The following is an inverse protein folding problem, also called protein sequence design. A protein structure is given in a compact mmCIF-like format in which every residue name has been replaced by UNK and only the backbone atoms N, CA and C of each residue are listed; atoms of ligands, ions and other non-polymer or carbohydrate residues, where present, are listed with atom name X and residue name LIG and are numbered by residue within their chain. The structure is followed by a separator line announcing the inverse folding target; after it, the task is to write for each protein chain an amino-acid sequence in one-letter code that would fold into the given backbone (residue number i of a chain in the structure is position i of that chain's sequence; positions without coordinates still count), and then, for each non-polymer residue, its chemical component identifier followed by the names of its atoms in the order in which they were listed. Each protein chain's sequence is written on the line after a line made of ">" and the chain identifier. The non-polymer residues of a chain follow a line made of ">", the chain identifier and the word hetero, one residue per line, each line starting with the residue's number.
data_IF_249407110566
#
_entry.id   IF_249407110566
#
_cell.length_a   1.000
_cell.length_b   1.000
_cell.length_c   1.000
_cell.angle_alpha   90.00
_cell.angle_beta   90.00
_cell.angle_gamma   90.00
#
_symmetry.space_group_name_H-M   'P 1'
#
loop_
_entity.id
_entity.type
_entity.pdbx_description
1 polymer ?
#
# COMPACT_ATOMS: atom_id res chain seq x y z
N UNK A 1 -23.58 1.86 33.88
CA UNK A 1 -22.11 0.75 34.22
C UNK A 1 -21.68 2.32 33.46
N UNK A 2 -20.54 2.88 34.25
CA UNK A 2 -19.54 3.31 33.72
C UNK A 2 -18.50 2.87 32.60
N UNK A 3 -18.79 3.00 30.90
CA UNK A 3 -17.71 3.10 30.23
C UNK A 3 -16.61 4.17 30.74
N UNK A 4 -15.58 3.66 31.54
CA UNK A 4 -14.50 4.05 31.48
C UNK A 4 -13.61 4.67 30.25
N UNK A 5 -13.44 6.15 30.83
CA UNK A 5 -13.05 7.09 29.86
C UNK A 5 -11.75 6.59 28.73
N UNK A 6 -11.86 5.68 28.57
CA UNK A 6 -10.29 5.09 27.59
C UNK A 6 -10.62 5.61 26.91
N UNK A 7 -9.49 6.58 26.13
CA UNK A 7 -9.32 6.89 24.96
C UNK A 7 -8.49 6.04 24.15
N UNK A 8 -9.43 4.69 23.25
CA UNK A 8 -8.67 3.58 22.31
C UNK A 8 -7.30 4.17 21.09
N UNK A 9 -7.54 5.33 21.21
CA UNK A 9 -5.83 5.28 20.06
C UNK A 9 -4.88 5.68 21.06
N UNK A 10 -4.79 6.49 22.75
CA UNK A 10 -3.78 6.20 23.57
C UNK A 10 -3.75 5.04 24.09
N UNK A 11 -4.34 4.02 23.99
CA UNK A 11 -4.37 2.60 24.46
C UNK A 11 -3.04 1.81 23.64
N UNK A 12 -3.49 2.03 22.62
CA UNK A 12 -2.36 1.13 21.65
C UNK A 12 -0.96 1.22 21.95
N UNK A 13 -0.16 0.15 21.74
CA UNK A 13 1.40 0.12 22.31
C UNK A 13 1.83 -0.74 21.37
N UNK A 14 2.79 -0.13 20.08
CA UNK A 14 2.80 1.21 20.36
C UNK A 14 2.37 2.01 20.12
N UNK A 15 2.82 3.50 20.10
CA UNK A 15 1.75 4.48 20.01
C UNK A 15 1.18 4.52 18.28
N UNK A 16 -0.08 4.69 17.99
CA UNK A 16 -0.39 5.02 16.51
C UNK A 16 0.32 6.24 16.11
N UNK A 17 0.78 5.91 14.69
CA UNK A 17 1.36 6.93 13.81
C UNK A 17 0.72 6.51 12.19
N UNK A 18 1.20 7.96 11.95
CA UNK A 18 0.68 8.44 10.46
C UNK A 18 1.04 7.34 9.28
N UNK A 19 0.42 6.83 8.60
CA UNK A 19 0.53 5.74 7.65
C UNK A 19 0.02 4.32 8.28
N UNK A 20 -0.41 4.07 9.21
CA UNK A 20 -0.76 2.93 9.71
C UNK A 20 -2.27 2.61 9.43
N UNK A 21 -2.34 1.54 9.16
CA UNK A 21 -3.79 0.96 8.57
C UNK A 21 -4.66 0.20 9.78
N UNK A 22 -5.71 1.02 9.90
CA UNK A 22 -6.67 0.61 10.60
C UNK A 22 -7.99 0.53 10.59
N UNK A 23 -8.76 -0.12 11.52
CA UNK A 23 -10.13 -0.36 11.79
C UNK A 23 -10.48 0.29 12.47
N UNK A 24 -11.59 1.62 12.77
CA UNK A 24 -11.78 2.00 13.40
C UNK A 24 -13.62 2.69 13.42
N UNK A 25 -14.24 2.31 14.80
CA UNK A 25 -15.35 3.39 15.02
C UNK A 25 -15.87 4.57 15.13
N UNK A 26 -15.98 5.35 14.62
CA UNK A 26 -16.23 6.65 15.05
C UNK A 26 -18.13 6.86 15.18
N UNK A 27 -18.27 7.04 16.55
CA UNK A 27 -19.17 7.59 17.07
C UNK A 27 -19.61 9.30 17.25
N UNK A 28 -19.76 9.91 16.34
CA UNK A 28 -19.81 11.03 16.94
C UNK A 28 -21.64 11.51 17.43
N UNK A 29 -21.42 12.75 18.54
CA UNK A 29 -22.16 13.46 19.14
C UNK A 29 -23.96 12.71 18.53
N UNK A 30 -23.68 13.59 17.44
CA UNK A 30 -25.15 13.85 16.93
C UNK A 30 -25.41 12.98 15.31
N UNK A 31 -24.68 11.97 15.03
CA UNK A 31 -24.02 11.01 13.85
C UNK A 31 -24.44 9.76 14.21
N UNK A 32 -24.37 8.77 13.20
CA UNK A 32 -24.62 7.91 13.12
C UNK A 32 -22.83 6.87 12.86
N UNK A 33 -23.20 5.95 14.04
CA UNK A 33 -21.89 5.30 14.07
C UNK A 33 -21.24 4.32 12.72
N UNK A 34 -20.24 5.06 12.58
CA UNK A 34 -19.24 4.81 11.23
C UNK A 34 -18.47 3.88 11.54
N UNK A 35 -18.21 2.80 11.13
CA UNK A 35 -16.73 1.59 10.56
C UNK A 35 -16.18 2.22 9.26
N UNK A 36 -14.85 2.64 10.10
CA UNK A 36 -13.78 2.82 8.68
C UNK A 36 -12.62 1.96 8.81
N UNK A 37 -12.37 1.57 7.52
CA UNK A 37 -11.29 0.55 7.31
C UNK A 37 -10.16 1.17 6.28
N UNK A 38 -9.69 2.28 6.57
CA UNK A 38 -8.60 2.95 5.62
C UNK A 38 -7.00 3.20 6.19
N UNK A 39 -5.97 4.24 6.23
CA UNK A 39 -4.74 4.51 6.60
C UNK A 39 -4.90 5.68 7.36
N UNK A 40 -4.41 5.45 8.40
CA UNK A 40 -4.03 7.13 9.04
C UNK A 40 -3.59 8.50 8.25
N UNK A 41 -3.77 9.67 8.22
CA UNK A 41 -3.64 10.85 7.21
C UNK A 41 -3.14 11.97 8.25
N UNK A 42 -3.91 11.93 9.13
CA UNK A 42 -3.82 12.69 10.18
C UNK A 42 -3.76 12.38 11.51
N UNK A 43 -3.05 12.68 12.52
CA UNK A 43 -2.74 12.11 14.15
C UNK A 43 -2.79 13.87 15.07
N UNK A 44 -3.75 14.45 15.47
CA UNK A 44 -2.85 15.14 16.73
C UNK A 44 -3.75 14.74 18.24
N UNK A 45 -3.49 15.63 19.16
CA UNK A 45 -3.79 15.32 20.18
C UNK A 45 -5.30 15.32 20.44
N UNK A 46 -6.07 15.86 19.38
CA UNK A 46 -7.98 15.64 18.98
C UNK A 46 -8.43 15.01 18.34
N UNK A 47 -7.55 14.83 16.92
CA UNK A 47 -8.04 14.48 15.80
C UNK A 47 -7.60 12.72 15.31
N UNK A 48 -8.12 12.43 14.34
CA UNK A 48 -8.10 11.14 14.18
C UNK A 48 -8.26 11.41 12.59
N UNK A 49 -7.88 11.48 11.44
CA UNK A 49 -8.49 11.13 10.06
C UNK A 49 -7.79 10.18 9.38
N UNK A 50 -8.91 9.17 8.67
CA UNK A 50 -8.72 7.94 8.40
C UNK A 50 -8.98 8.11 6.59
N UNK A 51 -8.09 7.92 5.60
CA UNK A 51 -8.02 7.82 4.29
C UNK A 51 -8.71 6.15 3.74
N UNK A 52 -10.15 5.92 3.28
CA UNK A 52 -10.56 4.46 3.10
C UNK A 52 -9.83 4.28 1.58
N UNK A 53 -10.11 3.05 1.11
CA UNK A 53 -9.81 2.25 -0.21
C UNK A 53 -10.63 3.23 -1.47
N UNK A 54 -11.33 4.23 -0.77
CA UNK A 54 -12.38 4.59 -2.11
C UNK A 54 -11.57 6.59 -2.27
N UNK A 55 -10.56 6.85 -1.18
CA UNK A 55 -10.08 8.06 -1.57
C UNK A 55 -11.43 8.79 -0.72
N UNK A 56 -12.27 8.43 0.18
CA UNK A 56 -12.66 9.27 0.87
C UNK A 56 -12.15 9.31 2.24
N UNK A 57 -11.87 10.84 2.90
CA UNK A 57 -11.44 10.97 4.11
C UNK A 57 -12.32 11.14 5.34
N UNK A 58 -12.34 10.68 6.22
CA UNK A 58 -13.29 10.27 7.41
C UNK A 58 -12.59 10.69 8.64
N UNK A 59 -12.47 12.05 8.65
CA UNK A 59 -12.18 12.88 10.03
C UNK A 59 -13.12 12.86 11.50
N UNK A 60 -12.84 12.73 12.31
CA UNK A 60 -13.56 12.63 13.88
C UNK A 60 -12.59 13.02 14.67
N UNK A 61 -12.91 13.25 15.73
CA UNK A 61 -12.26 13.89 16.83
C UNK A 61 -12.05 12.31 17.62
N UNK A 62 -10.88 12.20 18.42
CA UNK A 62 -10.36 11.06 19.20
C UNK A 62 -11.34 11.03 20.41
N UNK A 63 -12.24 11.45 21.35
CA UNK A 63 -13.30 11.21 22.40
C UNK A 63 -14.30 10.56 21.53
N UNK A 64 -14.47 10.74 19.85
CA UNK A 64 -15.62 10.11 19.19
C UNK A 64 -15.56 9.19 19.01
N UNK A 65 -14.14 7.96 19.00
CA UNK A 65 -13.68 7.02 18.87
C UNK A 65 -13.48 6.01 19.55
N UNK A 66 -15.09 4.92 19.79
CA UNK A 66 -15.31 3.79 20.40
C UNK A 66 -14.33 2.98 20.64
N UNK A 67 -13.82 2.61 19.10
CA UNK A 67 -13.16 1.29 19.24
C UNK A 67 -11.71 1.50 17.74
N UNK A 68 -10.64 0.77 18.07
CA UNK A 68 -9.39 0.94 17.45
C UNK A 68 -8.83 -0.01 17.43
N UNK A 69 -8.40 -0.70 16.26
CA UNK A 69 -7.38 -1.81 16.30
C UNK A 69 -6.54 -1.28 14.80
N UNK A 70 -5.42 -2.12 14.76
CA UNK A 70 -4.35 -2.36 13.98
C UNK A 70 -4.95 -3.00 12.88
N UNK A 71 -4.69 -3.08 11.78
CA UNK A 71 -4.98 -4.13 10.79
C UNK A 71 -3.78 -4.34 9.64
N UNK A 72 -3.21 -5.54 9.50
CA UNK A 72 -1.79 -5.78 8.90
C UNK A 72 -2.74 -5.67 7.30
N UNK A 73 -1.72 -5.18 6.27
CA UNK A 73 -1.92 -5.31 5.02
C UNK A 73 -2.40 -6.52 4.15
N UNK A 74 -3.61 -6.60 3.55
CA UNK A 74 -3.64 -7.95 2.94
C UNK A 74 -2.71 -8.77 2.20
N UNK A 75 -2.82 -9.76 2.37
CA UNK A 75 -1.26 -10.64 1.67
C UNK A 75 -1.53 -10.72 0.13
N UNK A 76 -2.98 -10.75 0.02
CA UNK A 76 -3.35 -11.63 -1.30
C UNK A 76 -3.08 -13.17 -2.39
N UNK A 77 -3.10 -12.81 -3.32
CA UNK A 77 -2.58 -14.57 -3.83
C UNK A 77 -1.48 -14.42 -4.21
N UNK A 78 -1.16 -15.91 -4.98
CA UNK A 78 0.54 -15.47 -5.35
C UNK A 78 0.67 -14.91 -6.70
N UNK A 79 1.42 -13.88 -6.62
CA UNK A 79 1.55 -13.32 -8.29
C UNK A 79 2.22 -14.14 -9.55
N UNK A 80 2.84 -15.47 -8.76
CA UNK A 80 3.59 -16.29 -9.93
C UNK A 80 2.22 -16.69 -10.32
N UNK A 81 1.28 -17.32 -10.14
CA UNK A 81 -0.34 -18.14 -10.28
C UNK A 81 -0.78 -17.09 -11.39
N UNK A 82 -0.62 -16.04 -11.59
CA UNK A 82 -1.27 -14.60 -12.64
C UNK A 82 -1.02 -14.85 -13.52
N UNK A 83 -2.22 -15.09 -14.95
CA UNK A 83 -2.39 -15.04 -16.03
C UNK A 83 -1.66 -14.02 -16.36
N UNK A 84 -0.02 -14.78 -17.80
CA UNK A 84 0.70 -13.93 -18.07
C UNK A 84 -0.26 -12.50 -19.23
N UNK A 85 -1.38 -12.92 -19.94
CA UNK A 85 -1.64 -12.35 -20.80
C UNK A 85 -2.27 -10.91 -19.76
N UNK A 86 -2.58 -11.20 -18.92
CA UNK A 86 -3.43 -9.89 -17.63
C UNK A 86 -2.16 -9.37 -17.37
N UNK A 87 -1.03 -9.67 -16.93
CA UNK A 87 0.42 -8.79 -16.31
C UNK A 87 0.79 -7.96 -17.64
N UNK A 88 1.08 -8.60 -18.95
CA UNK A 88 1.20 -7.79 -19.80
C UNK A 88 0.07 -6.78 -20.72
N UNK A 89 -1.09 -7.21 -20.09
CA UNK A 89 -1.86 -6.27 -20.46
C UNK A 89 -2.19 -4.90 -19.50
N UNK A 90 -1.75 -5.60 -17.93
CA UNK A 90 -1.25 -4.00 -17.07
C UNK A 90 -0.16 -3.53 -16.81
N UNK A 91 0.66 -3.78 -17.71
CA UNK A 91 2.07 -3.06 -18.33
C UNK A 91 1.75 -2.58 -19.23
N UNK A 92 1.26 -2.41 -20.29
CA UNK A 92 1.14 -2.32 -21.44
C UNK A 92 -0.17 -0.71 -21.27
N UNK A 93 -0.63 -0.72 -20.48
CA UNK A 93 -1.41 0.65 -19.72
C UNK A 93 -0.72 1.47 -18.92
N UNK A 94 0.05 0.63 -18.16
CA UNK A 94 1.08 1.49 -17.49
C UNK A 94 2.28 1.69 -18.41
N UNK A 95 2.59 1.98 -20.02
CA UNK A 95 3.25 1.64 -20.45
C UNK A 95 4.77 1.59 -20.03
N UNK A 96 5.18 -0.06 -19.40
CA UNK A 96 5.91 -0.72 -19.09
C UNK A 96 6.41 -1.88 -19.36
N UNK A 97 7.38 -1.67 -20.30
CA UNK A 97 7.78 -2.91 -21.33
C UNK A 97 9.23 -3.55 -20.76
N UNK A 98 9.44 -4.74 -21.09
CA UNK A 98 10.44 -5.94 -20.62
C UNK A 98 9.55 -6.46 -19.72
N UNK A 99 10.64 -7.55 -18.81
CA UNK A 99 10.53 -8.79 -18.16
C UNK A 99 9.28 -8.08 -17.31
N UNK A 100 8.44 -9.03 -16.95
CA UNK A 100 7.66 -9.09 -15.22
C UNK A 100 8.33 -10.11 -14.28
N UNK A 101 8.50 -9.05 -13.56
CA UNK A 101 9.39 -9.53 -12.24
C UNK A 101 7.71 -9.12 -10.84
N UNK A 102 7.55 -9.96 -10.07
CA UNK A 102 6.57 -9.78 -9.35
C UNK A 102 6.82 -10.16 -7.89
N UNK A 103 6.07 -9.61 -7.46
CA UNK A 103 6.03 -10.14 -5.26
C UNK A 103 5.10 -8.80 -4.96
N UNK A 104 4.22 -10.13 -3.95
CA UNK A 104 3.28 -9.56 -3.05
C UNK A 104 3.96 -8.62 -2.03
N UNK A 105 2.79 -7.30 -1.95
CA UNK A 105 3.01 -5.84 -1.36
C UNK A 105 3.29 -6.39 0.04
N UNK A 106 2.97 -7.13 0.83
CA UNK A 106 3.14 -7.84 1.80
C UNK A 106 4.67 -8.20 2.35
N UNK A 107 5.14 -9.07 1.31
CA UNK A 107 6.38 -9.67 1.42
C UNK A 107 7.04 -8.64 1.08
N UNK A 108 7.34 -7.88 0.09
CA UNK A 108 8.15 -6.46 -0.08
C UNK A 108 8.78 -5.52 1.16
N UNK A 109 7.39 -5.61 1.54
CA UNK A 109 7.04 -3.90 2.58
C UNK A 109 7.17 -4.98 4.04
N UNK A 110 7.42 -5.98 4.32
CA UNK A 110 7.81 -6.63 5.35
C UNK A 110 8.77 -6.48 6.23
N UNK A 111 8.73 -5.64 7.69
CA UNK A 111 9.77 -5.11 8.32
C UNK A 111 10.16 -3.60 8.16
N UNK A 112 9.25 -2.98 6.99
CA UNK A 112 9.56 -1.62 6.84
C UNK A 112 8.56 -0.71 7.62
N UNK A 113 9.11 0.69 7.90
CA UNK A 113 8.03 1.47 8.29
C UNK A 113 7.18 2.20 7.30
N UNK A 114 5.50 2.44 7.65
CA UNK A 114 4.59 2.95 6.83
C UNK A 114 5.28 4.54 6.74
N UNK A 115 5.26 4.74 5.59
CA UNK A 115 5.57 6.30 5.29
C UNK A 115 4.37 7.27 5.69
N UNK A 116 4.95 8.36 6.61
CA UNK A 116 3.68 9.32 7.05
C UNK A 116 2.92 10.35 5.78
N UNK A 117 3.64 9.96 4.56
CA UNK A 117 2.92 10.50 3.19
C UNK A 117 3.03 10.01 2.62
N UNK A 118 2.49 9.58 1.51
CA UNK A 118 2.40 8.89 -0.53
C UNK A 118 1.70 9.96 -1.27
N UNK A 119 1.68 9.59 -2.60
CA UNK A 119 1.07 10.66 -3.52
C UNK A 119 -0.53 10.57 -3.29
N UNK A 120 -1.22 11.60 -3.46
CA UNK A 120 -2.48 11.30 -3.88
C UNK A 120 -3.34 10.36 -4.24
N UNK A 121 -4.25 10.05 -3.54
CA UNK A 121 -5.16 8.66 -4.66
C UNK A 121 -5.75 8.99 -5.90
N UNK A 122 -5.27 8.01 -6.38
CA UNK A 122 -5.34 7.80 -7.97
C UNK A 122 -4.83 6.88 -8.88
N UNK A 123 -5.48 6.61 -10.18
CA UNK A 123 -4.94 5.50 -11.02
C UNK A 123 -3.48 5.87 -11.73
N UNK A 124 -3.02 6.62 -10.80
CA UNK A 124 -1.61 6.58 -11.55
C UNK A 124 -0.49 7.65 -10.22
N UNK A 125 0.79 7.53 -10.29
CA UNK A 125 1.49 8.32 -8.94
C UNK A 125 3.00 8.53 -9.64
N UNK A 126 3.39 9.50 -9.80
CA UNK A 126 5.11 9.58 -10.35
C UNK A 126 5.90 9.43 -8.71
N UNK A 127 7.11 8.69 -9.04
CA UNK A 127 8.13 8.54 -7.89
C UNK A 127 9.62 9.08 -8.54
N UNK A 128 9.51 10.02 -8.59
CA UNK A 128 11.19 10.81 -9.57
C UNK A 128 10.43 10.84 -11.25
N UNK A 129 10.95 10.08 -12.03
CA UNK A 129 11.27 10.01 -13.21
C UNK A 129 10.25 9.39 -13.65
N UNK A 130 9.75 7.87 -12.61
CA UNK A 130 9.22 6.46 -12.52
C UNK A 130 7.22 7.24 -12.49
N UNK A 131 6.25 6.63 -13.42
CA UNK A 131 5.24 6.80 -13.29
C UNK A 131 4.38 5.33 -13.21
N UNK A 132 4.25 5.22 -11.48
CA UNK A 132 3.43 3.76 -10.81
C UNK A 132 1.82 3.68 -11.59
N UNK A 133 1.54 2.78 -11.60
CA UNK A 133 -0.21 2.78 -12.08
C UNK A 133 -0.77 1.29 -11.57
N UNK A 134 -1.72 1.80 -10.82
CA UNK A 134 -2.58 1.08 -10.20
C UNK A 134 -3.81 0.36 -10.79
N UNK A 135 -4.01 -0.84 -10.58
CA UNK A 135 -5.59 -1.24 -11.30
C UNK A 135 -6.26 -2.52 -10.32
N UNK A 136 -6.91 -2.56 -10.35
CA UNK A 136 -7.87 -3.96 -9.46
C UNK A 136 -6.58 -4.11 -8.36
N UNK A 137 -6.08 -5.12 -8.32
CA UNK A 137 -5.09 -5.70 -7.20
C UNK A 137 -4.05 -5.45 -7.11
N UNK A 138 -3.33 -4.70 -8.29
CA UNK A 138 -2.01 -4.56 -9.15
C UNK A 138 -1.73 -3.25 -8.95
N UNK A 139 -0.29 -3.14 -8.70
CA UNK A 139 0.74 -1.71 -9.06
C UNK A 139 1.52 -2.29 -10.18
N UNK A 140 1.91 -1.64 -10.84
CA UNK A 140 2.65 -1.79 -12.02
C UNK A 140 3.78 -0.79 -12.23
N UNK A 141 4.93 -0.75 -12.02
CA UNK A 141 6.32 -0.01 -11.74
C UNK A 141 6.59 -0.06 -13.08
N UNK A 142 7.22 0.91 -13.88
CA UNK A 142 8.27 0.56 -15.06
C UNK A 142 9.55 1.06 -14.21
N UNK A 143 10.32 -0.25 -14.29
CA UNK A 143 11.62 -0.13 -14.01
C UNK A 143 12.09 0.84 -12.68
N UNK A 144 13.19 1.27 -12.30
CA UNK A 144 13.10 2.12 -10.91
C UNK A 144 14.06 0.84 -9.64
N UNK A 145 14.19 1.94 -8.23
CA UNK A 145 14.80 1.00 -7.37
C UNK A 145 13.80 0.87 -6.62
N UNK A 146 14.56 -0.48 -5.67
CA UNK A 146 13.91 -0.57 -4.58
C UNK A 146 13.22 0.02 -3.65
N UNK A 147 13.46 1.97 -3.36
CA UNK A 147 12.85 2.63 -2.59
C UNK A 147 11.93 3.31 -3.61
N UNK A 148 12.17 3.08 -5.29
CA UNK A 148 11.05 3.72 -5.45
C UNK A 148 9.45 2.22 -5.79
N UNK A 149 9.98 1.15 -5.72
CA UNK A 149 9.50 -0.05 -5.49
C UNK A 149 8.43 0.24 -4.49
N UNK A 150 8.88 0.43 -3.10
CA UNK A 150 8.51 0.49 -2.34
C UNK A 150 7.67 1.29 -1.60
N UNK A 151 7.76 2.93 -2.32
CA UNK A 151 6.72 4.22 -2.17
C UNK A 151 6.02 3.58 -3.33
N UNK A 152 5.65 3.48 -4.18
CA UNK A 152 4.84 2.71 -5.52
C UNK A 152 4.31 1.50 -4.41
N UNK A 153 4.79 0.72 -3.51
CA UNK A 153 3.70 -0.56 -3.17
C UNK A 153 2.92 0.38 -1.79
N UNK A 154 3.23 1.16 -1.42
CA UNK A 154 2.87 2.04 0.05
C UNK A 154 1.66 2.77 -0.19
N UNK A 155 1.72 3.71 -1.76
CA UNK A 155 0.85 4.40 -2.12
C UNK A 155 -0.31 3.60 -2.77
N UNK A 156 0.11 2.04 -3.45
CA UNK A 156 -0.73 1.33 -4.17
C UNK A 156 -1.90 0.54 -2.91
N UNK A 157 -1.27 0.53 -1.61
CA UNK A 157 -2.05 -0.80 -0.76
C UNK A 157 -3.00 0.27 -0.27
N UNK A 158 -3.01 1.81 0.12
CA UNK A 158 -4.22 3.09 0.40
C UNK A 158 -5.12 2.58 -0.80
N UNK A 159 -5.47 2.11 -2.21
CA UNK A 159 -6.39 1.96 -2.49
C UNK A 159 -6.65 0.23 -2.81
N UNK A 160 -6.26 -0.69 -2.33
CA UNK A 160 -6.54 -2.15 -2.10
C UNK A 160 -5.34 -2.68 -3.00
N UNK A 161 -4.29 -2.24 -3.70
CA UNK A 161 -3.57 -3.32 -4.09
C UNK A 161 -2.95 -4.73 -3.46
N UNK A 162 -1.98 -5.20 -3.90
CA UNK A 162 -2.05 -6.44 -3.36
C UNK A 162 -0.59 -7.32 -3.53
N UNK A 163 -0.08 -6.66 -4.86
CA UNK A 163 0.86 -7.63 -5.48
C UNK A 163 1.20 -5.88 -6.35
N UNK A 164 2.35 -6.58 -6.53
CA UNK A 164 3.40 -5.12 -7.36
C UNK A 164 4.07 -6.47 -8.63
N UNK A 165 3.74 -5.48 -9.50
CA UNK A 165 4.74 -6.41 -10.99
C UNK A 165 6.11 -4.84 -11.34
N UNK A 166 7.08 -5.32 -11.48
CA UNK A 166 8.19 -4.26 -12.16
C UNK A 166 8.40 -4.76 -13.37
N UNK A 167 8.68 -4.18 -14.38
CA UNK A 167 9.00 -4.64 -15.42
C UNK A 167 10.04 -3.99 -16.05
N UNK A 168 11.25 -4.58 -16.57
CA UNK A 168 12.67 -4.21 -16.84
C UNK A 168 13.43 -4.88 -18.15
N UNK A 169 13.67 -3.87 -19.04
CA UNK A 169 14.11 -3.64 -19.98
C UNK A 169 15.17 -5.37 -20.34
N UNK A 170 15.41 -5.86 -21.45
CA UNK A 170 16.62 -6.93 -21.58
C UNK A 170 17.49 -6.14 -22.15
N UNK A 171 18.54 -5.79 -21.54
CA UNK A 171 19.78 -4.96 -21.52
C UNK A 171 20.84 -5.03 -20.35
N UNK A 172 22.12 -4.46 -20.32
CA UNK A 172 23.31 -4.87 -19.97
C UNK A 172 23.26 -4.32 -18.62
N UNK A 173 22.49 -3.03 -18.61
CA UNK A 173 22.28 -2.19 -17.36
C UNK A 173 20.87 -2.71 -16.16
N UNK A 174 19.88 -3.93 -17.08
CA UNK A 174 19.09 -4.08 -16.49
C UNK A 174 19.95 -5.70 -15.47
N UNK A 175 20.80 -6.10 -15.25
CA UNK A 175 21.58 -7.18 -14.81
C UNK A 175 21.36 -6.65 -13.03
N UNK A 176 22.02 -5.22 -12.78
CA UNK A 176 22.21 -4.76 -11.69
C UNK A 176 20.46 -4.47 -11.30
N UNK A 177 19.53 -4.15 -11.80
CA UNK A 177 18.17 -4.38 -11.43
C UNK A 177 18.00 -5.42 -11.09
N UNK A 178 17.69 -6.28 -11.86
CA UNK A 178 17.11 -8.25 -11.72
C UNK A 178 17.75 -8.43 -10.22
N UNK A 179 19.42 -8.26 -10.08
CA UNK A 179 20.17 -8.28 -8.80
C UNK A 179 19.01 -7.82 -7.62
N UNK A 180 18.87 -6.33 -7.52
CA UNK A 180 18.01 -5.80 -6.86
C UNK A 180 16.57 -6.10 -6.83
N UNK A 181 16.11 -6.77 -7.70
CA UNK A 181 14.70 -7.30 -7.58
C UNK A 181 14.84 -8.36 -6.85
N UNK A 182 15.64 -9.27 -6.89
CA UNK A 182 15.98 -10.71 -6.20
C UNK A 182 16.14 -10.57 -4.81
N UNK A 183 16.68 -9.51 -4.43
CA UNK A 183 17.12 -9.20 -3.14
C UNK A 183 15.98 -8.62 -2.44
N UNK A 184 15.15 -7.86 -3.24
CA UNK A 184 13.95 -7.23 -2.69
C UNK A 184 12.81 -8.18 -2.51
N UNK A 185 13.01 -9.52 -2.80
CA UNK A 185 11.74 -11.01 -2.49
C UNK A 185 11.06 -10.96 -4.31
N UNK A 186 11.27 -10.25 -5.63
CA UNK A 186 10.89 -10.54 -6.78
C UNK A 186 11.12 -11.83 -7.27
N UNK A 187 10.08 -12.32 -7.82
CA UNK A 187 10.24 -13.85 -8.91
C UNK A 187 10.09 -13.08 -10.56
N UNK A 188 11.35 -13.48 -10.87
CA UNK A 188 10.81 -13.24 -12.62
C UNK A 188 9.95 -14.13 -13.05
N UNK A 189 9.01 -14.12 -14.45
CA UNK A 189 8.21 -14.81 -14.57
C UNK A 189 8.93 -15.56 -16.17
N UNK A 190 9.64 -14.96 -16.79
CA UNK A 190 10.40 -15.16 -17.89
C UNK A 190 11.15 -16.38 -17.98
N UNK A 191 11.85 -17.03 -16.72
CA UNK A 191 12.55 -17.93 -16.93
C UNK A 191 14.03 -17.93 -17.74
N UNK A 192 15.14 -17.82 -17.56
CA UNK A 192 15.69 -18.16 -16.14
C UNK A 192 16.99 -17.71 -15.78
N UNK A 193 17.13 -17.62 -14.22
CA UNK A 193 18.66 -17.58 -13.95
C UNK A 193 18.74 -18.56 -13.16
N UNK A 194 19.33 -20.00 -13.97
CA UNK A 194 19.62 -21.31 -13.49
C UNK A 194 21.31 -21.26 -13.89
#
# INVERSE_FOLDING_TARGET
>A
MQQGDTDPVAGLVPPLVVGERVSVLLTPVDGQPTEVLGFVTDLTDDLLTVLDRHGEAHEGRRREVAALRRVPLARGRRPQATPRDLLDALADRAQAPGAPWVTRITDLLAGQTPPASVPAWGPTASFGAVTARMEGEWVTVPGGDVTVWRAAAWWATRMGARSVQVRVPDDEASHAVAQALLAAGFTSLDGAAA
#
